data_IF_017744898597
#
_entry.id   IF_017744898597
#
_cell.length_a   1.000
_cell.length_b   1.000
_cell.length_c   1.000
_cell.angle_alpha   90.00
_cell.angle_beta   90.00
_cell.angle_gamma   90.00
#
_symmetry.space_group_name_H-M   'P 1'
#
loop_
_entity.id
_entity.type
_entity.pdbx_description
1 polymer ?
#
# COMPACT_ATOMS: atom_id res chain seq x y z
N UNK A 1 9.84 -26.75 2.45
CA UNK A 1 10.14 -25.83 2.47
C UNK A 1 11.37 -24.92 2.81
N UNK A 2 11.70 -23.75 1.69
CA UNK A 2 12.58 -23.01 1.82
C UNK A 2 12.56 -22.38 3.55
N UNK A 3 13.86 -22.25 4.08
CA UNK A 3 14.19 -22.17 5.55
C UNK A 3 14.31 -20.52 5.34
N UNK A 4 14.60 -19.68 4.20
CA UNK A 4 15.02 -18.05 4.07
C UNK A 4 13.68 -17.36 4.57
N UNK A 5 13.49 -16.96 6.10
CA UNK A 5 12.63 -16.06 6.75
C UNK A 5 12.26 -14.85 5.72
N UNK A 6 12.97 -14.47 5.29
CA UNK A 6 12.73 -13.35 3.79
C UNK A 6 12.89 -13.76 2.30
N UNK A 7 11.70 -14.64 1.68
CA UNK A 7 11.49 -14.71 0.45
C UNK A 7 11.49 -13.09 -0.47
N UNK A 8 12.95 -13.07 -1.39
CA UNK A 8 13.20 -11.59 -1.65
C UNK A 8 13.38 -12.47 -3.19
N UNK A 9 12.39 -13.47 -3.39
CA UNK A 9 12.66 -13.77 -4.88
C UNK A 9 11.89 -12.62 -5.86
N UNK A 10 12.63 -13.39 -7.37
CA UNK A 10 12.49 -12.37 -8.26
C UNK A 10 11.08 -12.11 -8.71
N UNK A 11 10.87 -10.74 -8.66
CA UNK A 11 9.51 -10.50 -8.37
C UNK A 11 9.06 -10.57 -10.35
N UNK A 12 7.63 -11.08 -10.66
CA UNK A 12 7.59 -11.04 -12.11
C UNK A 12 7.09 -10.05 -12.47
N UNK A 13 7.65 -9.76 -13.59
CA UNK A 13 7.52 -8.67 -14.06
C UNK A 13 5.91 -7.91 -14.42
N UNK A 14 5.31 -8.88 -15.26
CA UNK A 14 3.66 -8.83 -15.19
C UNK A 14 2.78 -8.14 -13.92
N UNK A 15 3.22 -9.31 -13.06
CA UNK A 15 2.50 -9.31 -11.73
C UNK A 15 3.03 -7.86 -11.00
N UNK A 16 4.54 -7.36 -11.14
CA UNK A 16 4.84 -6.32 -10.33
C UNK A 16 4.32 -5.08 -11.13
N UNK A 17 3.70 -5.03 -12.45
CA UNK A 17 3.75 -4.15 -13.08
C UNK A 17 1.86 -4.02 -12.57
N UNK A 18 1.00 -4.84 -12.82
CA UNK A 18 -0.41 -4.87 -12.30
C UNK A 18 -0.41 -4.15 -10.82
N UNK A 19 0.23 -4.33 -9.75
CA UNK A 19 0.25 -4.43 -8.28
C UNK A 19 0.41 -3.43 -8.44
N UNK A 20 1.80 -2.62 -9.43
CA UNK A 20 2.19 -1.15 -8.94
C UNK A 20 1.13 -0.46 -9.72
N UNK A 21 0.57 -0.85 -11.16
CA UNK A 21 -0.34 0.20 -11.61
C UNK A 21 -1.66 0.59 -10.77
N UNK A 22 -2.36 -1.19 -10.27
CA UNK A 22 -3.50 -1.21 -9.51
C UNK A 22 -3.01 0.00 -7.82
N UNK A 23 -1.91 0.18 -7.40
CA UNK A 23 -1.72 0.33 -6.29
C UNK A 23 -1.20 2.16 -6.70
N UNK A 24 -0.91 2.56 -7.64
CA UNK A 24 -1.05 4.05 -7.77
C UNK A 24 -2.89 4.61 -8.15
N UNK A 25 -3.29 3.61 -8.03
CA UNK A 25 -5.36 4.29 -7.95
C UNK A 25 -5.69 4.38 -6.42
N UNK A 26 -4.94 3.71 -5.31
CA UNK A 26 -5.05 3.43 -3.66
C UNK A 26 -4.93 4.81 -3.35
N UNK A 27 -4.38 5.91 -3.48
CA UNK A 27 -4.96 6.72 -2.55
C UNK A 27 -6.12 7.90 -3.41
N UNK A 28 -6.85 7.38 -4.30
CA UNK A 28 -7.98 8.11 -4.89
C UNK A 28 -9.19 6.94 -4.10
N UNK A 29 -9.18 5.91 -4.03
CA UNK A 29 -9.61 4.82 -3.08
C UNK A 29 -9.50 5.22 -1.45
N UNK A 30 -8.39 5.94 -1.22
CA UNK A 30 -8.33 6.38 -0.20
C UNK A 30 -8.75 8.15 0.24
N UNK A 31 -9.70 9.10 -0.56
CA UNK A 31 -9.82 9.90 -0.45
C UNK A 31 -11.44 9.83 -0.32
N UNK A 32 -11.63 8.92 -0.88
CA UNK A 32 -12.83 8.28 -0.23
C UNK A 32 -13.87 8.07 0.93
N UNK A 33 -12.60 7.12 1.38
CA UNK A 33 -13.04 7.31 3.17
C UNK A 33 -12.46 8.56 3.89
N UNK A 34 -11.39 9.30 3.56
CA UNK A 34 -11.14 10.64 3.77
C UNK A 34 -12.56 11.61 3.99
N UNK A 35 -13.08 11.67 2.86
CA UNK A 35 -14.51 12.35 3.21
C UNK A 35 -15.68 11.70 4.03
N UNK A 36 -15.60 10.56 4.99
CA UNK A 36 -16.17 10.23 5.53
C UNK A 36 -15.40 10.43 7.07
N UNK A 37 -14.06 10.17 7.62
CA UNK A 37 -13.37 9.80 8.28
C UNK A 37 -11.95 11.01 8.12
N UNK A 38 -12.33 12.05 8.68
CA UNK A 38 -11.36 13.33 8.38
C UNK A 38 -9.93 12.77 8.68
N UNK A 39 -8.76 13.01 8.10
CA UNK A 39 -7.55 12.90 8.60
C UNK A 39 -7.24 13.79 10.22
N UNK A 40 -6.64 13.44 11.22
CA UNK A 40 -6.53 13.36 12.21
C UNK A 40 -5.93 14.63 12.38
N UNK A 41 -6.54 16.06 12.54
CA UNK A 41 -5.95 17.66 12.86
C UNK A 41 -4.13 17.03 13.90
N UNK A 42 -4.28 16.49 14.86
CA UNK A 42 -2.93 16.31 15.12
C UNK A 42 -1.79 15.59 14.40
N UNK A 43 -2.25 14.88 13.74
CA UNK A 43 -0.85 14.34 12.34
C UNK A 43 -0.77 15.51 11.96
N UNK A 44 -1.92 15.95 10.82
CA UNK A 44 -1.61 17.43 9.93
C UNK A 44 -0.51 18.23 10.45
N UNK A 45 -0.70 18.63 11.37
CA UNK A 45 0.26 19.53 12.37
C UNK A 45 1.38 18.98 12.39
N UNK A 46 1.80 17.38 12.73
CA UNK A 46 3.36 17.29 12.95
C UNK A 46 3.60 16.98 11.46
N UNK A 47 2.94 16.60 10.53
CA UNK A 47 3.60 16.68 9.00
C UNK A 47 4.00 18.09 8.47
N UNK A 48 3.03 19.16 8.75
CA UNK A 48 3.09 20.41 8.70
C UNK A 48 4.71 20.99 9.13
N UNK A 49 4.50 20.53 10.42
CA UNK A 49 5.96 20.73 11.22
C UNK A 49 6.92 20.38 10.88
N UNK A 50 7.08 19.32 10.35
CA UNK A 50 8.39 18.51 9.75
C UNK A 50 8.86 19.09 8.80
N UNK A 51 7.48 19.55 7.97
CA UNK A 51 7.68 20.15 6.23
C UNK A 51 7.94 21.58 6.25
N UNK A 52 8.22 22.37 7.05
CA UNK A 52 8.33 23.90 7.35
C UNK A 52 9.54 23.85 7.83
N UNK A 53 10.67 23.53 7.96
CA UNK A 53 11.93 23.59 7.97
C UNK A 53 12.76 24.02 6.67
N UNK A 54 12.56 25.25 6.44
CA UNK A 54 13.00 26.19 5.28
C UNK A 54 14.70 25.19 4.84
N UNK A 55 14.53 23.89 4.45
CA UNK A 55 16.12 23.96 3.87
C UNK A 55 15.80 22.38 3.20
N UNK A 56 17.17 22.35 2.13
CA UNK A 56 16.79 21.39 1.29
C UNK A 56 16.46 19.60 2.00
N UNK A 57 16.81 19.87 3.31
CA UNK A 57 16.36 18.58 3.95
C UNK A 57 14.90 18.63 3.93
N UNK A 58 13.58 19.47 4.00
CA UNK A 58 13.01 19.20 3.87
C UNK A 58 12.12 18.24 2.61
N UNK A 59 12.64 18.28 1.50
CA UNK A 59 12.68 17.56 0.43
C UNK A 59 12.71 16.27 0.90
N UNK A 60 14.11 16.00 1.44
CA UNK A 60 14.60 14.67 1.03
C UNK A 60 14.38 13.69 2.26
N UNK A 61 13.87 14.19 3.66
CA UNK A 61 13.56 12.74 4.44
C UNK A 61 12.50 12.89 4.17
N UNK A 62 11.66 13.51 3.83
CA UNK A 62 9.81 12.26 3.33
C UNK A 62 9.85 11.71 2.53
N UNK A 63 11.01 11.36 1.58
CA UNK A 63 11.16 10.90 0.32
C UNK A 63 12.12 9.71 1.20
N UNK A 64 13.18 9.74 1.72
CA UNK A 64 13.62 8.93 2.37
C UNK A 64 12.51 8.03 3.11
N UNK A 65 12.20 8.39 3.85
CA UNK A 65 11.26 7.86 5.14
C UNK A 65 9.99 7.20 4.01
N UNK A 66 9.46 7.45 2.94
CA UNK A 66 8.75 6.85 2.10
C UNK A 66 9.54 5.82 1.43
N UNK A 67 11.22 5.66 1.38
CA UNK A 67 11.18 3.87 1.04
C UNK A 67 11.70 3.45 2.22
N UNK A 68 12.15 3.74 3.24
CA UNK A 68 12.46 3.00 4.26
C UNK A 68 11.24 2.59 5.21
N UNK A 69 10.32 3.57 5.18
CA UNK A 69 9.19 3.03 6.09
C UNK A 69 8.19 1.96 5.36
N UNK A 70 8.19 1.69 4.17
CA UNK A 70 7.55 0.83 3.40
C UNK A 70 8.82 -0.94 3.59
N UNK A 71 9.77 -0.37 3.92
CA UNK A 71 10.69 -1.64 3.92
C UNK A 71 10.27 -2.03 5.25
N UNK A 72 10.79 -1.55 6.21
CA UNK A 72 10.99 -2.36 7.98
C UNK A 72 9.36 -2.91 7.45
N UNK A 73 8.36 -2.35 7.57
CA UNK A 73 7.08 -2.83 7.42
C UNK A 73 6.61 -3.94 6.51
N UNK A 74 6.75 -3.78 5.70
CA UNK A 74 6.78 -5.18 4.19
C UNK A 74 7.86 -5.99 4.90
N UNK A 75 8.87 -6.34 5.52
CA UNK A 75 10.07 -7.28 6.33
C UNK A 75 9.00 -7.73 7.48
N UNK A 76 8.77 -6.88 8.03
CA UNK A 76 7.73 -7.12 9.59
C UNK A 76 6.78 -7.97 9.78
N UNK A 77 5.50 -7.59 8.48
CA UNK A 77 4.34 -7.84 8.42
C UNK A 77 4.32 -9.03 6.95
N UNK A 78 4.65 -9.00 6.35
CA UNK A 78 5.12 -10.14 5.21
C UNK A 78 5.79 -11.01 5.46
N UNK A 79 7.02 -10.90 5.76
CA UNK A 79 8.32 -11.30 5.67
C UNK A 79 8.16 -12.29 7.42
N UNK A 80 8.01 -11.70 8.41
CA UNK A 80 7.90 -12.36 9.74
C UNK A 80 6.83 -12.89 10.04
N UNK A 81 5.66 -11.70 10.72
CA UNK A 81 4.10 -12.07 10.68
C UNK A 81 3.40 -13.36 9.90
N UNK A 82 3.17 -12.65 8.68
CA UNK A 82 2.27 -12.87 8.01
C UNK A 82 3.14 -14.82 7.67
N UNK A 83 4.10 -14.92 7.25
CA UNK A 83 4.86 -15.94 6.77
C UNK A 83 5.07 -16.95 8.12
N UNK A 84 4.93 -16.24 9.48
CA UNK A 84 4.87 -17.28 10.29
C UNK A 84 3.36 -18.08 10.67
N UNK A 85 2.73 -17.34 10.78
CA UNK A 85 1.38 -17.41 9.86
C UNK A 85 0.93 -18.50 9.35
N UNK A 86 1.62 -18.31 8.07
CA UNK A 86 1.44 -19.21 7.31
C UNK A 86 2.04 -21.25 7.45
N UNK A 87 2.67 -21.13 8.48
CA UNK A 87 3.58 -22.31 8.92
C UNK A 87 2.40 -22.72 9.75
N UNK A 88 1.50 -22.62 10.51
CA UNK A 88 0.35 -22.99 11.71
C UNK A 88 -0.79 -22.78 11.11
N UNK A 89 -1.46 -21.61 10.49
CA UNK A 89 -2.30 -21.97 9.81
C UNK A 89 -2.48 -21.58 8.15
N UNK A 90 -3.66 -22.19 7.81
CA UNK A 90 -4.10 -22.34 6.24
C UNK A 90 -4.23 -20.52 5.90
N UNK A 91 -4.21 -20.52 4.45
CA UNK A 91 -3.51 -19.52 3.50
C UNK A 91 -4.56 -18.07 4.31
N UNK A 92 -6.36 -18.21 4.09
CA UNK A 92 -7.49 -16.92 4.62
C UNK A 92 -6.77 -16.85 5.95
N UNK A 93 -6.62 -17.60 6.68
CA UNK A 93 -6.73 -17.37 8.29
C UNK A 93 -5.53 -16.29 8.50
N UNK A 94 -4.21 -16.70 7.80
CA UNK A 94 -2.98 -16.51 7.83
C UNK A 94 -3.24 -14.74 7.33
N UNK A 95 -3.69 -14.48 6.37
CA UNK A 95 -3.94 -13.10 5.79
C UNK A 95 -4.60 -12.52 6.70
N UNK A 96 -6.44 -12.73 7.05
CA UNK A 96 -6.71 -11.75 7.82
C UNK A 96 -6.49 -11.40 9.30
N UNK A 97 -5.67 -12.56 9.76
CA UNK A 97 -4.54 -12.32 11.20
C UNK A 97 -3.33 -11.52 10.93
N UNK A 98 -2.88 -11.93 9.64
CA UNK A 98 -2.01 -10.42 10.01
C UNK A 98 -2.44 -9.14 9.59
N UNK A 99 -3.79 -9.01 8.71
CA UNK A 99 -3.71 -7.55 8.46
C UNK A 99 -4.93 -7.02 9.24
N UNK A 100 -5.33 -7.93 10.29
CA UNK A 100 -6.35 -7.27 11.63
C UNK A 100 -4.77 -6.62 12.53
N UNK A 101 -3.47 -7.65 12.49
CA UNK A 101 -2.29 -7.00 13.02
C UNK A 101 -2.02 -6.05 12.72
N UNK A 102 -1.55 -5.34 11.55
CA UNK A 102 -1.59 -4.25 10.64
C UNK A 102 -2.17 -3.58 10.70
N UNK A 103 -3.63 -3.44 11.00
CA UNK A 103 -4.55 -2.57 10.81
C UNK A 103 -4.77 -1.77 12.46
N UNK A 104 -4.36 -2.97 13.23
CA UNK A 104 -4.47 -2.32 14.79
C UNK A 104 -3.00 -1.05 14.89
N UNK A 105 -1.72 -2.03 14.27
CA UNK A 105 -0.65 -0.88 14.41
C UNK A 105 -0.34 0.13 13.98
N UNK A 106 -0.89 0.20 12.41
CA UNK A 106 -1.19 1.28 11.35
C UNK A 106 -1.90 2.15 11.72
N UNK A 107 -3.52 1.51 12.05
CA UNK A 107 -4.68 2.64 12.43
C UNK A 107 -4.42 3.03 13.80
N UNK A 108 -3.36 2.59 14.94
CA UNK A 108 -3.11 3.43 15.99
C UNK A 108 -2.53 4.32 15.88
N UNK A 109 -1.26 4.37 14.54
CA UNK A 109 -0.21 5.41 14.02
C UNK A 109 -0.85 6.74 13.55
N UNK A 110 -2.13 6.25 12.74
CA UNK A 110 -2.36 6.95 11.54
C UNK A 110 -4.23 7.44 11.67
N UNK A 111 -4.81 6.99 12.98
CA UNK A 111 -6.49 6.46 13.57
C UNK A 111 -6.84 6.64 12.25
N UNK A 112 -6.69 5.30 11.02
CA UNK A 112 -7.55 5.18 10.19
C UNK A 112 -7.57 3.08 10.18
N UNK A 113 -7.89 2.83 10.96
CA UNK A 113 -7.13 1.26 11.09
C UNK A 113 -8.66 0.53 10.16
N UNK A 114 -9.27 0.99 9.31
CA UNK A 114 -9.92 0.84 8.54
C UNK A 114 -9.50 0.27 7.28
N UNK A 115 -8.31 1.59 7.02
CA UNK A 115 -7.58 1.15 5.82
C UNK A 115 -6.57 0.77 6.06
N UNK A 116 -5.97 0.63 7.16
CA UNK A 116 -4.70 -0.57 7.82
C UNK A 116 -5.24 -1.94 7.30
N UNK A 117 -6.64 -2.12 7.47
CA UNK A 117 -7.15 -3.62 7.16
C UNK A 117 -7.48 -3.77 5.85
N UNK A 118 -7.67 -2.94 5.10
CA UNK A 118 -7.33 -3.04 3.53
C UNK A 118 -6.37 -3.52 3.32
N UNK A 119 -5.13 -2.68 3.08
CA UNK A 119 -4.12 -2.53 2.90
C UNK A 119 -3.25 -3.93 3.45
N UNK A 120 -3.75 -4.48 4.85
CA UNK A 120 -3.32 -5.56 5.32
C UNK A 120 -3.72 -6.79 4.65
N UNK A 121 -4.95 -6.78 3.95
CA UNK A 121 -5.37 -7.93 3.64
C UNK A 121 -4.90 -8.00 1.99
N UNK A 122 -4.93 -6.49 1.44
CA UNK A 122 -4.45 -6.58 -0.17
C UNK A 122 -2.81 -6.87 -0.44
N UNK A 123 -2.24 -6.21 0.29
CA UNK A 123 -0.59 -6.87 0.21
C UNK A 123 -0.37 -8.51 1.28
N UNK A 124 -1.06 -8.34 1.97
CA UNK A 124 -0.98 -9.50 2.65
C UNK A 124 -1.45 -11.14 1.26
N UNK A 125 -2.60 -10.85 0.12
CA UNK A 125 -2.61 -11.69 -0.88
C UNK A 125 -1.92 -11.81 -1.41
N UNK A 126 -1.39 -10.17 -2.05
CA UNK A 126 -0.14 -10.10 -2.89
C UNK A 126 1.04 -10.83 -2.86
N UNK A 127 1.13 -10.61 -1.58
CA UNK A 127 2.74 -11.75 -1.05
C UNK A 127 2.28 -13.16 -1.34
N UNK A 128 1.53 -13.67 -0.77
CA UNK A 128 0.96 -15.18 -0.80
C UNK A 128 1.24 -15.61 -2.15
N UNK A 129 0.64 -14.67 -3.25
CA UNK A 129 0.52 -15.45 -4.51
C UNK A 129 1.71 -14.96 -4.94
N UNK A 130 2.17 -14.01 -5.02
CA UNK A 130 3.38 -13.21 -5.80
C UNK A 130 4.51 -14.07 -5.40
N UNK A 131 4.65 -14.71 -4.46
CA UNK A 131 5.74 -15.51 -3.74
C UNK A 131 6.62 -14.81 -3.68
N UNK A 132 6.83 -13.12 -3.81
CA UNK A 132 7.95 -12.31 -3.69
C UNK A 132 7.72 -11.30 -2.05
N UNK A 133 8.72 -11.43 -1.28
CA UNK A 133 8.89 -9.97 -1.04
C UNK A 133 9.49 -8.96 -1.38
N UNK A 134 9.94 -8.40 -2.74
CA UNK A 134 10.08 -7.34 -3.94
C UNK A 134 9.20 -7.11 -4.11
N UNK A 135 7.97 -7.52 -4.99
CA UNK A 135 6.82 -7.40 -5.33
C UNK A 135 6.16 -6.65 -4.27
N UNK A 136 6.03 -7.17 -3.05
CA UNK A 136 5.27 -6.36 -2.11
C UNK A 136 5.88 -4.68 -1.57
N UNK A 137 7.21 -4.92 -1.48
CA UNK A 137 8.49 -3.60 -1.31
C UNK A 137 7.80 -2.94 -2.23
N UNK A 138 8.08 -2.82 -3.53
CA UNK A 138 8.12 -1.83 -4.47
C UNK A 138 7.08 -1.48 -4.50
N UNK A 139 6.11 -2.37 -4.91
CA UNK A 139 4.39 -1.46 -4.84
C UNK A 139 4.12 -0.55 -3.58
N UNK A 140 4.38 -1.12 -2.27
CA UNK A 140 4.19 -0.43 -1.28
C UNK A 140 5.17 1.08 -1.14
N UNK A 141 6.53 0.71 -1.66
CA UNK A 141 7.18 2.56 -2.20
C UNK A 141 6.57 3.33 -3.35
N UNK A 142 6.40 2.69 -4.17
CA UNK A 142 5.43 3.00 -4.93
C UNK A 142 4.20 3.87 -4.55
N UNK A 143 3.32 3.60 -3.54
CA UNK A 143 2.29 3.99 -3.18
C UNK A 143 2.38 5.01 -2.38
N UNK A 144 3.83 5.12 -0.98
CA UNK A 144 4.51 5.89 -0.20
C UNK A 144 4.65 7.46 -0.91
N UNK A 145 5.57 6.91 -1.92
CA UNK A 145 6.98 7.69 -2.65
C UNK A 145 5.51 8.92 -3.41
N UNK A 146 4.09 8.11 -3.70
CA UNK A 146 3.16 9.19 -4.82
C UNK A 146 2.48 9.84 -3.57
N UNK A 147 2.14 9.42 -2.47
CA UNK A 147 1.59 9.96 -1.51
C UNK A 147 2.54 11.39 -1.42
N UNK A 148 3.62 10.97 -0.90
CA UNK A 148 4.77 11.98 -0.36
C UNK A 148 4.63 12.95 -1.02
N UNK A 149 5.29 12.38 -2.53
CA UNK A 149 4.99 13.54 -3.80
C UNK A 149 3.48 14.52 -3.76
N UNK A 150 2.61 14.25 -3.75
CA UNK A 150 1.12 14.82 -3.72
C UNK A 150 1.27 16.09 -2.44
N UNK A 151 2.15 15.33 -1.52
CA UNK A 151 1.47 16.60 -0.50
C UNK A 151 2.89 17.96 -0.11
N UNK A 152 3.36 17.08 -0.85
CA UNK A 152 4.76 18.22 -0.84
C UNK A 152 4.67 18.83 -1.99
N UNK A 153 4.29 18.66 -3.02
CA UNK A 153 4.00 19.57 -4.36
C UNK A 153 3.11 20.18 -4.21
N UNK A 154 2.06 19.83 -3.24
CA UNK A 154 0.86 21.16 -3.12
C UNK A 154 0.94 21.72 -1.96
N UNK A 155 1.84 21.54 -0.98
CA UNK A 155 2.43 22.28 0.03
C UNK A 155 3.51 23.52 -0.57
N UNK A 156 4.42 23.53 -1.49
CA UNK A 156 5.24 24.00 -1.92
C UNK A 156 4.55 24.84 -3.27
N UNK A 157 3.66 24.00 -3.98
CA UNK A 157 3.34 24.42 -5.46
C UNK A 157 1.73 24.38 -5.31
N UNK A 158 0.65 25.02 -4.96
CA UNK A 158 -0.87 24.52 -4.73
C UNK A 158 -1.46 23.81 -5.83
N UNK A 159 -1.74 22.49 -6.16
CA UNK A 159 -2.15 22.36 -7.16
C UNK A 159 -3.60 22.86 -7.67
N UNK A 160 -3.56 22.78 -9.36
CA UNK A 160 -5.26 22.82 -9.38
C UNK A 160 -6.32 22.43 -8.70
N UNK A 161 -7.52 23.15 -8.48
CA UNK A 161 -8.10 22.98 -7.46
C UNK A 161 -9.06 21.55 -8.00
N UNK A 162 -9.49 21.36 -9.42
CA UNK A 162 -9.52 19.83 -9.56
C UNK A 162 -9.02 18.35 -9.39
N UNK A 163 -7.71 18.60 -9.38
CA UNK A 163 -6.46 17.47 -8.48
C UNK A 163 -6.63 17.52 -7.09
N UNK A 164 -6.88 18.75 -6.11
CA UNK A 164 -7.05 18.54 -4.85
C UNK A 164 -8.30 18.04 -4.72
N UNK A 165 -9.16 18.13 -5.28
CA UNK A 165 -10.87 17.30 -4.71
C UNK A 165 -10.47 16.28 -5.67
N UNK A 166 -10.09 16.45 -6.12
CA UNK A 166 -9.89 14.51 -6.25
C UNK A 166 -9.28 13.93 -5.43
N UNK A 167 -7.75 14.18 -4.61
CA UNK A 167 -7.35 13.94 -3.53
C UNK A 167 -8.01 14.08 -2.05
N UNK A 168 -8.61 15.09 -1.91
CA UNK A 168 -9.42 14.99 -0.88
C UNK A 168 -10.77 14.03 -0.66
N UNK A 169 -11.24 14.22 -1.78
CA UNK A 169 -12.79 12.69 -1.82
C UNK A 169 -13.84 14.00 -2.56
N UNK A 170 -13.52 15.17 -2.82
CA UNK A 170 -15.37 16.26 -2.93
C UNK A 170 -15.22 15.45 -4.50
N UNK A 171 -14.34 15.49 -5.05
CA UNK A 171 -14.18 14.93 -6.56
C UNK A 171 -14.93 13.39 -6.92
N UNK A 172 -16.19 13.36 -6.06
CA UNK A 172 -16.55 11.66 -6.15
C UNK A 172 -16.13 10.78 -7.36
N UNK A 173 -16.61 11.24 -8.36
CA UNK A 173 -16.88 10.85 -9.84
C UNK A 173 -15.55 10.04 -10.47
N UNK A 174 -14.34 10.71 -9.88
CA UNK A 174 -13.01 10.48 -10.27
C UNK A 174 -12.30 9.27 -9.42
N UNK A 175 -12.67 9.31 -8.35
CA UNK A 175 -12.65 8.77 -6.97
C UNK A 175 -13.21 7.27 -7.32
N UNK A 176 -14.37 7.16 -7.87
CA UNK A 176 -15.36 5.92 -8.19
C UNK A 176 -14.72 5.21 -9.46
N UNK A 177 -14.36 6.06 -10.39
CA UNK A 177 -13.51 5.82 -11.83
C UNK A 177 -12.12 5.24 -11.29
N UNK A 178 -11.26 5.39 -10.22
CA UNK A 178 -10.16 5.02 -9.74
C UNK A 178 -10.53 3.74 -8.98
N UNK A 179 -11.32 3.51 -8.12
CA UNK A 179 -12.09 2.94 -7.26
C UNK A 179 -12.05 1.28 -9.16
N UNK A 180 -12.94 1.63 -9.54
CA UNK A 180 -13.35 0.81 -10.55
C UNK A 180 -11.70 0.09 -11.33
N UNK A 181 -10.86 0.84 -11.69
CA UNK A 181 -9.38 0.59 -12.17
C UNK A 181 -9.03 0.23 -10.99
N UNK A 182 -8.65 0.33 -10.00
CA UNK A 182 -7.79 -0.66 -8.90
C UNK A 182 -8.48 -1.82 -8.89
N UNK A 183 -9.94 -2.16 -8.97
CA UNK A 183 -10.70 -3.47 -8.81
C UNK A 183 -10.30 -4.20 -10.34
N UNK A 184 -9.96 -3.59 -11.45
CA UNK A 184 -9.76 -4.28 -12.80
C UNK A 184 -8.13 -4.84 -12.40
N UNK A 185 -7.52 -3.87 -11.69
CA UNK A 185 -6.03 -4.47 -11.80
C UNK A 185 -6.07 -5.02 -11.24
N UNK A 186 -6.82 -5.55 -9.90
CA UNK A 186 -6.72 -6.44 -8.53
C UNK A 186 -7.54 -7.69 -9.72
N UNK A 187 -8.41 -7.38 -10.47
CA UNK A 187 -9.04 -8.41 -11.32
C UNK A 187 -7.86 -9.75 -12.22
N UNK A 188 -6.92 -8.56 -13.29
CA UNK A 188 -6.40 -9.05 -13.70
C UNK A 188 -5.30 -9.97 -13.22
N UNK A 189 -4.92 -9.26 -12.07
CA UNK A 189 -3.88 -9.56 -10.92
C UNK A 189 -4.16 -11.63 -10.74
N UNK A 190 -5.50 -11.30 -10.30
CA UNK A 190 -6.06 -12.58 -9.68
C UNK A 190 -6.13 -13.45 -10.99
N UNK A 191 -6.37 -13.11 -11.91
CA UNK A 191 -6.62 -14.07 -13.35
C UNK A 191 -5.14 -14.38 -13.44
N UNK A 192 -3.81 -13.71 -14.21
CA UNK A 192 -2.37 -14.08 -13.60
C UNK A 192 -2.03 -15.19 -13.06
N UNK A 193 -2.31 -15.09 -11.26
CA UNK A 193 -2.27 -15.96 -10.12
C UNK A 193 -3.17 -17.21 -10.50
N UNK A 194 -4.00 -17.11 -11.15
CA UNK A 194 -5.41 -18.76 -11.17
C UNK A 194 -4.76 -18.94 -12.03
N UNK A 195 -3.75 -18.52 -13.57
CA UNK A 195 -3.11 -18.81 -14.45
C UNK A 195 -1.70 -19.65 -14.15
N UNK A 196 -1.16 -19.24 -13.41
CA UNK A 196 0.22 -19.82 -13.00
C UNK A 196 -0.18 -21.36 -12.10
N UNK A 197 -1.08 -20.85 -10.77
CA UNK A 197 -1.24 -22.18 -10.13
C UNK A 197 -1.67 -22.94 -11.30
N UNK A 198 -2.46 -23.26 -11.88
CA UNK A 198 -3.04 -24.48 -12.96
C UNK A 198 -1.67 -24.85 -13.98
N UNK A 199 -0.81 -24.16 -14.40
CA UNK A 199 0.77 -24.77 -15.38
C UNK A 199 1.67 -25.54 -14.14
N UNK A 200 1.56 -25.63 -12.54
CA UNK A 200 2.10 -26.36 -11.77
C UNK A 200 1.60 -27.77 -11.76
N UNK A 201 0.33 -27.86 -12.17
CA UNK A 201 -0.46 -29.07 -11.83
C UNK A 201 -0.40 -30.01 -13.34
N UNK A 202 0.10 -29.45 -13.84
CA UNK A 202 0.10 -30.08 -15.18
C UNK A 202 1.47 -31.19 -15.41
N UNK A 203 1.41 -32.16 -14.75
CA UNK A 203 2.75 -33.48 -14.91
C UNK A 203 1.40 -34.40 -15.46
#
# INVERSE_FOLDING_TARGET
MDRSILRFDKPNIKVLLLAAGGTLCLPWVHALIYSIVPFPEFLKKIFTEIGTKDSNEAYIYPFISAILMPFIIEVIFRGIILRGLLTEYGIRKSIIIAAIIYSVVWGCMTLLPVLGLIYGLWFGWLYVYSRSLWTCLITHILLQVSSVAYVMTNYYHPLPQQVNSAMTGDLWIVNLAATIVFILFTYFLYQTFRHHDNRDYTI
#
